data_IF_921294766028
#
_entry.id   IF_921294766028
#
_cell.length_a   1.000
_cell.length_b   1.000
_cell.length_c   1.000
_cell.angle_alpha   90.00
_cell.angle_beta   90.00
_cell.angle_gamma   90.00
#
_symmetry.space_group_name_H-M   'P 1'
#
loop_
_entity.id
_entity.type
_entity.pdbx_description
1 polymer ?
#
# COMPACT_ATOMS: atom_id res chain seq x y z
N UNK A 1 38.19 -1.78 -22.78
CA UNK A 1 37.46 -0.92 -22.04
C UNK A 1 36.40 -1.99 -20.76
N UNK A 2 36.73 -1.75 -19.74
CA UNK A 2 36.24 -2.55 -18.64
C UNK A 2 34.73 -2.06 -18.63
N UNK A 3 33.73 -2.48 -18.74
CA UNK A 3 32.12 -2.03 -18.69
C UNK A 3 31.99 -2.44 -16.83
N UNK A 4 32.31 -0.86 -16.19
CA UNK A 4 31.91 -1.14 -14.74
C UNK A 4 30.41 -0.97 -14.60
N UNK A 5 29.72 -2.42 -13.99
CA UNK A 5 28.70 -2.83 -13.34
C UNK A 5 28.34 -1.97 -12.74
N UNK A 6 27.23 -1.28 -12.73
CA UNK A 6 26.15 -0.84 -11.34
C UNK A 6 26.66 -1.97 -10.45
N UNK A 7 27.09 -1.40 -8.95
CA UNK A 7 27.31 -1.61 -7.90
C UNK A 7 26.39 -2.96 -7.93
N UNK A 8 26.37 -4.16 -7.43
CA UNK A 8 25.92 -5.32 -6.83
C UNK A 8 25.03 -5.57 -7.78
N UNK A 9 25.12 -5.94 -8.61
CA UNK A 9 24.05 -7.02 -9.30
C UNK A 9 22.38 -8.29 -8.31
N UNK A 10 23.46 -8.02 -6.75
CA UNK A 10 22.53 -8.91 -6.59
C UNK A 10 21.96 -8.19 -5.25
N UNK A 11 21.02 -6.98 -5.81
CA UNK A 11 20.52 -6.01 -4.63
C UNK A 11 19.16 -6.10 -5.49
N UNK A 12 18.41 -7.07 -5.48
CA UNK A 12 17.14 -6.24 -6.07
C UNK A 12 15.83 -6.79 -5.05
N UNK A 13 14.53 -6.50 -5.42
CA UNK A 13 13.99 -6.60 -4.33
C UNK A 13 12.90 -7.79 -4.81
N UNK A 14 12.72 -8.96 -4.37
CA UNK A 14 12.15 -9.56 -5.14
C UNK A 14 11.79 -10.53 -3.65
N UNK A 15 10.35 -11.00 -4.02
CA UNK A 15 9.72 -11.87 -2.95
C UNK A 15 9.27 -11.47 -2.57
N UNK A 16 7.99 -12.40 -1.69
CA UNK A 16 6.86 -11.68 -0.74
C UNK A 16 7.04 -11.23 -0.05
N UNK A 17 6.71 -10.66 1.02
CA UNK A 17 7.01 -9.83 2.44
C UNK A 17 5.60 -9.63 3.26
N UNK A 18 5.52 -9.58 4.26
CA UNK A 18 4.77 -8.80 5.14
C UNK A 18 4.21 -7.43 4.51
N UNK A 19 3.37 -6.62 4.43
CA UNK A 19 2.55 -5.44 4.21
C UNK A 19 2.91 -4.69 5.66
N UNK A 20 3.18 -3.87 5.81
CA UNK A 20 3.18 -3.05 7.07
C UNK A 20 2.79 -1.85 7.11
N UNK A 21 1.80 -1.44 7.46
CA UNK A 21 0.63 -0.15 7.90
C UNK A 21 1.28 1.09 9.26
N UNK A 22 0.97 2.10 8.83
CA UNK A 22 1.98 3.13 9.98
C UNK A 22 1.10 3.99 10.37
N UNK A 23 1.24 4.25 11.74
CA UNK A 23 0.22 5.42 12.50
C UNK A 23 0.58 6.98 11.03
N UNK A 24 -0.70 7.55 11.10
CA UNK A 24 -0.46 8.66 9.92
C UNK A 24 0.67 9.61 11.10
N UNK A 25 1.31 10.54 10.26
CA UNK A 25 1.83 11.49 10.78
C UNK A 25 1.10 12.72 11.15
N UNK A 26 1.38 13.51 12.29
CA UNK A 26 0.38 14.74 11.97
C UNK A 26 0.99 15.93 11.14
N UNK A 27 2.31 15.55 10.70
CA UNK A 27 2.60 16.49 9.78
C UNK A 27 3.80 15.95 8.88
N UNK A 28 3.61 15.15 7.82
CA UNK A 28 4.65 14.95 6.71
C UNK A 28 5.88 15.39 6.27
N UNK A 29 5.85 17.62 6.61
CA UNK A 29 6.78 17.93 6.22
C UNK A 29 7.72 17.98 7.20
N UNK A 30 7.59 17.68 8.53
CA UNK A 30 8.75 17.42 10.11
C UNK A 30 8.45 15.93 9.88
N UNK A 31 8.12 15.13 9.34
CA UNK A 31 8.41 13.77 9.45
C UNK A 31 9.59 13.25 8.72
N UNK A 32 10.12 12.18 9.79
CA UNK A 32 11.44 11.29 9.16
C UNK A 32 11.03 9.81 9.30
N UNK A 33 12.04 9.10 8.62
CA UNK A 33 11.69 7.60 8.84
C UNK A 33 11.76 7.29 10.18
N UNK A 34 12.51 7.93 11.05
CA UNK A 34 12.29 7.69 12.65
C UNK A 34 11.16 7.80 13.32
N UNK A 35 10.30 8.88 12.77
CA UNK A 35 8.87 9.08 13.44
C UNK A 35 8.35 8.38 13.00
N UNK A 36 7.85 7.44 11.78
CA UNK A 36 7.37 6.62 11.25
C UNK A 36 7.27 5.63 12.39
N UNK A 37 6.07 5.44 13.41
CA UNK A 37 5.64 4.51 14.31
C UNK A 37 4.35 3.75 13.74
N UNK A 38 3.89 3.35 15.03
CA UNK A 38 2.87 2.18 15.03
C UNK A 38 2.71 1.09 14.10
N UNK A 39 4.31 0.44 13.18
CA UNK A 39 4.26 -0.32 12.41
C UNK A 39 2.80 -1.94 12.87
N UNK A 40 1.98 -1.90 11.93
CA UNK A 40 1.07 -3.32 12.04
C UNK A 40 1.19 -3.98 11.02
N UNK A 41 1.65 -5.39 11.31
CA UNK A 41 1.62 -5.90 10.13
C UNK A 41 -0.03 -6.45 9.59
N UNK A 42 -0.37 -6.31 8.60
CA UNK A 42 -1.64 -6.65 7.83
C UNK A 42 -1.81 -8.17 7.44
N UNK A 43 -0.57 -8.59 7.74
CA UNK A 43 -0.58 -10.43 7.64
C UNK A 43 -0.06 -10.62 6.07
N UNK A 44 0.31 -12.16 5.58
CA UNK A 44 0.75 -12.73 4.21
C UNK A 44 0.42 -12.14 3.09
N UNK A 45 0.91 -11.61 2.55
CA UNK A 45 0.27 -11.60 0.90
C UNK A 45 0.48 -12.57 0.02
N UNK A 46 -0.75 -12.53 -0.55
CA UNK A 46 -1.14 -14.03 -1.07
C UNK A 46 -0.34 -14.36 -2.58
N UNK A 47 0.34 -15.37 -2.93
CA UNK A 47 1.02 -15.51 -3.77
C UNK A 47 1.00 -14.67 -5.37
N UNK A 48 1.61 -13.94 -5.99
CA UNK A 48 1.18 -13.76 -7.57
C UNK A 48 -0.10 -13.04 -7.63
N UNK A 49 -0.52 -12.18 -6.68
CA UNK A 49 -1.37 -11.14 -6.55
C UNK A 49 -0.34 -9.48 -6.50
N UNK A 50 1.11 -9.37 -6.30
CA UNK A 50 1.51 -8.37 -6.25
C UNK A 50 1.83 -8.03 -7.84
N UNK A 51 0.77 -6.79 -7.96
CA UNK A 51 1.27 -5.72 -8.91
C UNK A 51 1.85 -4.40 -8.99
N UNK A 52 2.97 -4.02 -9.51
CA UNK A 52 2.98 -2.75 -10.08
C UNK A 52 2.79 -2.33 -10.79
N UNK A 53 2.67 -1.08 -10.94
CA UNK A 53 2.08 0.15 -11.82
C UNK A 53 3.15 1.24 -11.60
N UNK A 54 3.78 1.52 -12.80
CA UNK A 54 5.01 3.11 -12.52
C UNK A 54 5.00 3.83 -14.07
N UNK A 55 4.07 5.06 -13.74
CA UNK A 55 4.25 5.47 -15.20
C UNK A 55 5.37 6.79 -14.83
N UNK A 56 6.01 6.53 -15.95
CA UNK A 56 6.99 7.46 -15.83
C UNK A 56 6.80 9.09 -16.63
N UNK A 57 7.47 9.97 -15.79
CA UNK A 57 7.54 11.61 -15.92
C UNK A 57 7.17 11.51 -17.30
N UNK A 58 6.15 12.71 -17.19
CA UNK A 58 6.20 12.57 -19.33
C UNK A 58 5.94 14.13 -19.70
N UNK A 59 6.74 14.91 -20.32
CA UNK A 59 6.53 16.24 -21.20
C UNK A 59 5.83 16.63 -21.94
N UNK A 60 4.82 17.42 -21.74
CA UNK A 60 3.46 18.12 -21.94
C UNK A 60 3.93 19.13 -23.08
N UNK A 61 4.38 19.59 -23.95
CA UNK A 61 4.28 20.49 -25.18
C UNK A 61 3.31 21.69 -25.28
N UNK A 62 3.15 22.56 -25.26
CA UNK A 62 1.91 23.27 -25.65
C UNK A 62 2.64 24.10 -27.05
N UNK A 63 2.02 24.30 -28.28
CA UNK A 63 2.25 24.60 -29.50
C UNK A 63 1.12 25.37 -29.65
N UNK A 64 1.78 26.99 -30.59
CA UNK A 64 0.96 27.57 -30.95
C UNK A 64 0.36 27.24 -32.13
N UNK A 65 -0.48 28.37 -33.08
CA UNK A 65 -1.27 27.62 -34.52
C UNK A 65 0.07 27.55 -35.30
N UNK A 66 1.11 27.78 -35.16
CA UNK A 66 2.14 28.01 -36.02
C UNK A 66 2.73 27.10 -35.89
N UNK A 67 2.80 26.43 -35.05
CA UNK A 67 3.72 24.74 -34.41
C UNK A 67 4.54 25.15 -33.89
N UNK A 68 5.15 26.39 -33.18
CA UNK A 68 6.42 26.63 -31.85
C UNK A 68 5.68 26.26 -30.95
N UNK A 69 6.61 26.20 -29.97
CA UNK A 69 6.65 24.94 -28.58
C UNK A 69 6.45 26.39 -28.12
N UNK A 70 5.08 27.18 -26.87
CA UNK A 70 4.76 27.73 -26.39
C UNK A 70 5.38 27.91 -24.56
N UNK A 71 5.19 26.58 -24.23
CA UNK A 71 5.42 26.44 -23.10
C UNK A 71 5.55 24.64 -22.94
N UNK A 72 6.19 24.09 -22.16
CA UNK A 72 6.68 22.88 -21.92
C UNK A 72 6.66 22.49 -20.39
N UNK A 73 5.99 22.23 -19.89
CA UNK A 73 5.97 21.22 -18.23
C UNK A 73 6.06 19.96 -18.44
N UNK A 74 6.59 19.36 -17.40
CA UNK A 74 7.44 17.84 -16.66
C UNK A 74 5.73 17.20 -15.89
N UNK A 75 4.84 16.62 -16.79
CA UNK A 75 3.87 16.17 -15.35
C UNK A 75 4.94 14.56 -14.80
N UNK A 76 4.63 14.79 -13.37
CA UNK A 76 5.33 13.27 -12.76
C UNK A 76 4.95 12.39 -13.06
N UNK A 77 5.64 11.13 -12.91
CA UNK A 77 5.18 9.91 -13.09
C UNK A 77 3.81 9.27 -11.44
N UNK A 78 3.26 8.48 -11.68
CA UNK A 78 2.97 8.04 -10.88
C UNK A 78 3.26 6.73 -10.41
N UNK A 79 3.38 6.10 -9.19
CA UNK A 79 4.23 5.23 -8.70
C UNK A 79 2.91 4.11 -7.45
N UNK A 80 2.01 3.28 -8.03
CA UNK A 80 1.15 2.16 -6.98
C UNK A 80 1.42 0.74 -7.36
N UNK A 81 0.98 -0.10 -6.70
CA UNK A 81 0.71 -1.35 -6.34
C UNK A 81 -0.51 -1.29 -5.80
N UNK A 82 -0.35 -3.24 -6.12
CA UNK A 82 -2.17 -3.74 -5.59
C UNK A 82 -1.09 -4.78 -4.81
N UNK A 83 -2.02 -5.04 -3.96
CA UNK A 83 -1.55 -6.73 -3.64
C UNK A 83 -2.83 -7.11 -2.52
N UNK A 84 -2.79 -9.09 -2.57
CA UNK A 84 -4.45 -9.29 -2.07
C UNK A 84 -3.63 -9.64 -0.68
N UNK A 85 -3.99 -9.40 0.74
CA UNK A 85 -4.18 -9.75 2.13
C UNK A 85 -4.45 -10.87 2.23
N UNK A 86 -4.35 -12.32 2.88
CA UNK A 86 -5.01 -13.82 3.27
C UNK A 86 -5.32 -13.19 4.01
N UNK A 87 -5.37 -12.02 5.16
CA UNK A 87 -5.87 -11.59 6.49
C UNK A 87 -7.37 -11.11 6.25
N UNK A 88 -8.43 -11.46 6.74
CA UNK A 88 -9.60 -11.41 6.89
C UNK A 88 -10.15 -11.22 8.26
N UNK A 89 -9.44 -10.83 8.78
CA UNK A 89 -9.57 -10.16 10.24
C UNK A 89 -10.53 -8.65 10.18
N UNK A 90 -11.21 -8.99 11.44
CA UNK A 90 -11.99 -8.01 11.81
C UNK A 90 -11.19 -6.25 11.54
N UNK A 91 -9.98 -6.35 11.97
CA UNK A 91 -9.17 -5.17 11.80
C UNK A 91 -8.99 -4.80 10.83
N UNK A 92 -9.12 -5.43 9.94
CA UNK A 92 -8.47 -5.34 8.15
C UNK A 92 -9.45 -5.00 7.76
N UNK A 93 -11.04 -5.82 8.01
CA UNK A 93 -12.52 -5.58 7.44
C UNK A 93 -12.84 -4.02 7.80
N UNK A 94 -12.69 -3.75 9.13
CA UNK A 94 -12.76 -1.92 9.49
C UNK A 94 -12.29 -0.98 8.55
N UNK A 95 -10.89 -1.26 8.60
CA UNK A 95 -10.02 -0.39 8.35
C UNK A 95 -9.68 0.01 6.86
N UNK A 96 -9.95 -0.88 6.03
CA UNK A 96 -9.63 -1.21 4.46
C UNK A 96 -11.51 -1.39 3.96
N UNK A 97 -12.23 -1.97 4.61
CA UNK A 97 -13.45 -2.17 3.90
C UNK A 97 -14.75 -1.58 4.24
N UNK A 98 -14.44 -0.55 5.18
CA UNK A 98 -15.32 -0.06 5.84
C UNK A 98 -16.29 -0.55 6.53
N UNK A 99 -15.67 -1.65 7.37
CA UNK A 99 -16.52 -2.77 8.32
C UNK A 99 -16.71 -1.93 9.15
N UNK A 100 -18.29 -2.85 9.90
CA UNK A 100 -18.26 -2.25 11.68
C UNK A 100 -19.01 -3.46 12.35
N UNK A 101 -18.66 -3.73 13.05
CA UNK A 101 -19.55 -4.62 14.43
C UNK A 101 -20.88 -4.32 13.98
N UNK A 102 -21.78 -5.73 13.61
CA UNK A 102 -23.45 -5.01 13.66
C UNK A 102 -23.59 -5.66 15.51
N UNK A 103 -24.15 -4.87 16.21
CA UNK A 103 -24.28 -4.51 17.77
C UNK A 103 -26.01 -5.01 17.30
N UNK A 104 -25.94 -5.93 18.65
CA UNK A 104 -27.58 -6.04 18.83
C UNK A 104 -28.10 -7.30 18.00
N UNK A 105 -27.10 -8.06 17.24
CA UNK A 105 -27.67 -9.66 16.81
C UNK A 105 -27.24 -10.14 17.48
N UNK A 106 -27.87 -11.06 18.09
CA UNK A 106 -27.33 -11.92 19.12
C UNK A 106 -28.29 -13.43 18.47
N UNK A 107 -27.52 -14.40 18.02
CA UNK A 107 -27.83 -16.14 17.81
C UNK A 107 -27.91 -16.76 19.01
N UNK A 108 -29.59 -17.39 19.09
CA UNK A 108 -29.79 -18.43 20.24
C UNK A 108 -29.65 -19.79 19.67
N UNK A 109 -30.05 -20.82 19.98
CA UNK A 109 -30.20 -21.85 20.11
C UNK A 109 -30.91 -22.19 19.44
N UNK A 110 -31.05 -22.88 18.23
CA UNK A 110 -32.15 -23.17 17.39
C UNK A 110 -32.50 -22.64 15.86
N UNK A 111 -31.50 -21.53 15.70
CA UNK A 111 -30.94 -20.62 14.36
C UNK A 111 -30.23 -21.45 14.00
N UNK A 112 -29.94 -20.75 12.16
CA UNK A 112 -28.51 -21.40 11.73
C UNK A 112 -27.57 -21.20 11.98
N UNK A 113 -27.43 -20.01 12.55
CA UNK A 113 -25.96 -19.84 13.53
C UNK A 113 -26.36 -20.13 14.98
N UNK A 114 -24.48 -20.60 14.80
CA UNK A 114 -24.06 -21.00 16.46
C UNK A 114 -24.15 -19.78 17.43
N UNK A 115 -24.88 -20.34 18.79
CA UNK A 115 -24.93 -19.16 19.69
C UNK A 115 -23.32 -18.52 20.01
N UNK A 116 -23.29 -16.83 19.80
CA UNK A 116 -22.08 -16.03 20.25
C UNK A 116 -21.33 -16.03 19.00
N UNK A 117 -22.37 -16.69 17.71
CA UNK A 117 -21.56 -15.95 16.28
C UNK A 117 -21.84 -14.22 16.69
N UNK A 118 -20.82 -13.87 15.89
CA UNK A 118 -20.67 -12.61 15.74
C UNK A 118 -20.97 -12.26 13.99
N UNK A 119 -21.30 -10.64 14.08
CA UNK A 119 -21.63 -10.10 12.82
C UNK A 119 -20.96 -9.34 12.31
N UNK A 120 -19.88 -9.21 11.39
CA UNK A 120 -19.67 -7.85 10.56
C UNK A 120 -20.33 -7.70 9.29
N UNK A 121 -20.74 -6.21 9.62
CA UNK A 121 -21.44 -5.68 8.47
C UNK A 121 -20.29 -4.45 7.12
N UNK A 122 -20.47 -4.36 6.34
CA UNK A 122 -19.54 -3.43 5.69
C UNK A 122 -20.48 -2.99 4.61
N UNK A 123 -20.53 -2.08 3.85
CA UNK A 123 -20.86 -1.43 3.33
C UNK A 123 -20.34 -1.14 1.39
N UNK A 124 -20.85 -0.62 0.39
CA UNK A 124 -19.97 -0.37 -0.43
C UNK A 124 -19.32 1.35 -0.81
N UNK A 125 -19.54 1.98 0.60
CA UNK A 125 -18.43 3.15 0.82
C UNK A 125 -17.35 2.90 1.34
N UNK A 126 -16.28 2.42 0.38
CA UNK A 126 -14.94 1.92 0.61
C UNK A 126 -14.39 3.11 1.37
N UNK A 127 -13.09 2.86 2.43
CA UNK A 127 -12.63 4.27 2.89
C UNK A 127 -11.40 4.30 2.11
N UNK A 128 -11.29 5.45 2.37
CA UNK A 128 -10.10 5.95 1.47
C UNK A 128 -9.25 6.88 2.30
N UNK A 129 -7.93 6.37 2.60
CA UNK A 129 -7.01 7.28 3.54
C UNK A 129 -5.96 7.72 3.17
N UNK A 130 -5.24 7.97 3.85
CA UNK A 130 -3.72 8.80 3.62
C UNK A 130 -2.95 7.63 4.94
N UNK A 131 -1.89 7.01 4.30
CA UNK A 131 -1.20 6.67 5.75
C UNK A 131 0.16 6.55 5.08
N UNK A 132 1.01 6.24 5.64
CA UNK A 132 2.53 5.49 5.23
C UNK A 132 2.76 3.96 5.30
N UNK A 133 3.11 3.14 4.69
CA UNK A 133 2.76 1.85 3.82
C UNK A 133 4.15 0.88 3.90
N UNK A 134 4.54 0.29 3.75
CA UNK A 134 5.81 -0.60 3.47
C UNK A 134 5.52 -2.23 2.83
N UNK A 135 6.28 -2.83 2.41
CA UNK A 135 6.40 -3.93 2.30
C UNK A 135 7.62 -4.53 2.46
N UNK A 136 7.89 -5.51 3.33
CA UNK A 136 9.02 -6.05 3.85
C UNK A 136 9.55 -7.54 2.82
N UNK A 137 10.82 -7.45 2.97
CA UNK A 137 10.95 -9.02 2.86
C UNK A 137 12.30 -8.85 3.89
N UNK A 138 11.72 -10.23 4.95
CA UNK A 138 12.94 -10.51 6.11
C UNK A 138 13.94 -11.14 5.27
N UNK A 139 13.68 -12.14 4.23
CA UNK A 139 15.03 -12.95 3.79
C UNK A 139 15.58 -11.78 3.29
N UNK A 140 15.53 -10.86 2.66
CA UNK A 140 16.40 -10.08 2.17
C UNK A 140 16.62 -8.69 2.96
N UNK A 141 16.16 -9.12 4.29
CA UNK A 141 16.52 -7.36 5.23
C UNK A 141 16.34 -6.45 4.32
N UNK A 142 15.14 -6.34 3.27
CA UNK A 142 14.87 -5.11 2.49
C UNK A 142 13.25 -4.76 2.72
N UNK A 143 13.04 -3.39 3.14
CA UNK A 143 11.70 -3.05 2.98
C UNK A 143 11.46 -1.61 1.95
N UNK A 144 10.43 -1.51 1.46
CA UNK A 144 10.51 -0.66 0.38
C UNK A 144 9.17 -0.01 0.85
N UNK A 145 9.12 1.23 1.62
CA UNK A 145 8.57 2.05 2.03
C UNK A 145 8.42 3.12 1.26
N UNK A 146 5.95 3.55 1.25
CA UNK A 146 5.91 4.68 0.57
C UNK A 146 5.51 5.74 2.52
N UNK A 147 6.04 6.69 2.23
CA UNK A 147 5.84 7.43 3.63
C UNK A 147 4.93 8.04 3.13
N UNK A 148 4.08 8.26 2.66
CA UNK A 148 2.91 8.77 2.01
C UNK A 148 2.43 8.30 0.78
N UNK A 149 1.10 7.40 1.32
CA UNK A 149 0.17 6.82 0.24
C UNK A 149 -1.30 6.97 0.28
N UNK A 150 -2.26 7.05 -0.41
CA UNK A 150 -3.20 6.79 -0.56
C UNK A 150 -4.00 5.68 -0.71
N UNK A 151 -4.90 4.70 0.32
CA UNK A 151 -4.80 3.59 -0.12
C UNK A 151 -5.98 3.20 -0.18
N UNK A 152 -6.68 2.43 -0.62
CA UNK A 152 -7.70 1.57 -1.26
C UNK A 152 -8.11 0.42 -0.65
N UNK A 153 -9.35 -0.16 -0.16
CA UNK A 153 -9.16 -1.55 0.20
C UNK A 153 -10.63 -1.89 -0.63
N UNK A 154 -10.43 -3.34 -1.13
CA UNK A 154 -11.71 -3.97 -1.62
C UNK A 154 -11.44 -5.20 -1.28
N UNK A 155 -12.83 -6.42 -1.99
CA UNK A 155 -12.47 -7.97 -1.86
C UNK A 155 -12.10 -8.13 -2.92
N UNK A 156 -11.09 -9.26 -2.78
CA UNK A 156 -11.22 -9.77 -4.04
C UNK A 156 -11.30 -11.48 -3.65
N UNK A 157 -12.59 -12.09 -4.56
CA UNK A 157 -12.45 -13.28 -4.31
C UNK A 157 -12.05 -14.54 -5.80
N UNK A 158 -10.71 -14.92 -5.02
CA UNK A 158 -10.29 -15.75 -6.57
C UNK A 158 -9.61 -17.02 -5.77
N UNK A 159 -9.81 -17.99 -6.58
CA UNK A 159 -9.75 -19.43 -6.15
C UNK A 159 -10.26 -19.84 -5.14
N UNK A 160 -11.65 -19.51 -4.94
CA UNK A 160 -11.74 -19.63 -3.54
C UNK A 160 -11.86 -18.69 -2.03
N UNK A 161 -10.59 -18.20 -2.28
CA UNK A 161 -10.20 -17.48 -0.89
C UNK A 161 -10.59 -16.08 -1.19
N UNK A 162 -11.69 -15.83 -0.42
CA UNK A 162 -11.91 -14.54 0.34
C UNK A 162 -10.25 -14.16 0.87
N UNK A 163 -9.52 -12.64 0.21
CA UNK A 163 -8.50 -11.79 0.62
C UNK A 163 -9.37 -10.34 0.09
N UNK A 164 -8.22 -9.63 1.03
CA UNK A 164 -8.63 -8.28 1.31
C UNK A 164 -7.43 -7.53 -0.08
N UNK A 165 -8.45 -7.44 -0.86
CA UNK A 165 -7.01 -6.76 -2.31
C UNK A 165 -6.81 -5.41 -1.63
N UNK A 166 -5.97 -4.22 -1.55
CA UNK A 166 -5.11 -3.13 -1.03
C UNK A 166 -4.56 -2.43 -2.15
N UNK A 167 -5.38 -1.62 -2.65
CA UNK A 167 -4.68 -0.62 -3.70
C UNK A 167 -4.11 0.43 -3.07
N UNK A 168 -3.04 0.44 -3.33
CA UNK A 168 -1.97 1.53 -3.09
C UNK A 168 -1.29 2.29 -3.80
N UNK A 169 -1.15 3.92 -4.00
CA UNK A 169 -0.74 5.25 -4.68
C UNK A 169 -0.21 5.83 -3.96
N UNK A 170 1.42 5.84 -4.35
CA UNK A 170 2.31 6.53 -3.46
C UNK A 170 2.07 8.19 -3.85
N UNK A 171 2.02 8.82 -2.63
CA UNK A 171 1.59 10.67 -2.99
C UNK A 171 3.16 10.97 -2.93
N UNK A 172 2.92 12.40 -4.05
CA UNK A 172 4.62 13.01 -3.90
C UNK A 172 4.97 13.22 -2.47
N UNK A 173 6.36 12.89 -2.15
CA UNK A 173 6.58 14.05 -1.28
C UNK A 173 8.23 13.82 -1.15
N UNK A 174 8.83 15.14 -1.09
CA UNK A 174 9.99 15.20 -1.75
C UNK A 174 10.70 16.64 -0.40
N UNK A 175 11.01 15.56 0.76
CA UNK A 175 11.41 16.68 1.90
C UNK A 175 12.95 16.23 2.36
N UNK A 176 13.63 16.57 3.29
CA UNK A 176 15.08 16.76 3.42
C UNK A 176 15.19 14.48 3.78
N UNK A 177 14.03 14.33 4.26
CA UNK A 177 14.38 13.15 5.03
C UNK A 177 13.35 12.02 4.57
N UNK A 178 12.45 12.47 3.47
CA UNK A 178 11.60 11.65 2.87
C UNK A 178 11.18 11.88 1.38
N UNK A 179 10.85 10.93 0.74
CA UNK A 179 11.04 10.50 -0.72
C UNK A 179 9.94 9.67 -1.00
N UNK A 180 9.27 9.81 -2.04
CA UNK A 180 7.80 9.42 -2.58
C UNK A 180 7.91 7.84 -2.32
N UNK A 181 9.46 7.13 -2.43
CA UNK A 181 9.53 5.86 -2.29
C UNK A 181 10.93 5.63 -1.94
N UNK A 182 11.25 4.58 -0.76
CA UNK A 182 12.18 5.03 0.10
C UNK A 182 12.72 3.56 -0.06
N UNK A 183 14.01 2.80 -0.27
CA UNK A 183 14.34 1.26 0.23
C UNK A 183 14.92 1.56 1.10
N UNK A 184 14.86 0.78 2.37
CA UNK A 184 15.33 0.36 3.92
C UNK A 184 16.09 -0.98 3.68
N UNK A 185 17.29 -0.81 3.87
CA UNK A 185 18.29 -2.11 3.98
C UNK A 185 18.94 -1.91 5.43
N UNK A 186 18.18 -3.48 5.97
CA UNK A 186 18.47 -3.65 7.54
C UNK A 186 17.28 -4.52 7.58
N UNK A 187 17.41 -5.68 8.79
CA UNK A 187 16.53 -6.00 9.78
C UNK A 187 15.29 -5.06 10.36
N UNK A 188 14.53 -5.35 10.04
CA UNK A 188 12.85 -5.01 11.00
C UNK A 188 13.34 -5.30 13.11
N UNK A 189 13.38 -4.14 13.49
CA UNK A 189 13.41 -4.65 14.85
C UNK A 189 11.93 -5.02 14.73
#
# INVERSE_FOLDING_TARGET
MAITNFESLGKFFAGQGDMLLFDTPADYSSATLATLTGAKSLGDIKGDSTAWTGEAASTTTIVNEQGNSVLSYVKSGTLAFEANILSTSQAIINKFLGGAAISGTTFTSGTTWASGSTVTGFGTNLPVFEAPIAICNDTLNRTLIFPRAKIVGSFDLTDGVLTAKISVTAQAIDTASLKTGMIVEGALN
#
